data_IF_535703294489
#
_entry.id   IF_535703294489
#
_cell.length_a   1.000
_cell.length_b   1.000
_cell.length_c   1.000
_cell.angle_alpha   90.00
_cell.angle_beta   90.00
_cell.angle_gamma   90.00
#
_symmetry.space_group_name_H-M   'P 1'
#
loop_
_entity.id
_entity.type
_entity.pdbx_description
1 polymer ?
#
# COMPACT_ATOMS: atom_id res chain seq x y z
N UNK A 1 2.02 9.08 38.68
CA UNK A 1 3.41 8.93 37.90
C UNK A 1 3.13 7.28 36.60
N UNK A 2 2.66 8.05 35.56
CA UNK A 2 2.78 6.96 34.88
C UNK A 2 3.90 6.84 33.96
N UNK A 3 4.07 5.11 34.49
CA UNK A 3 4.91 4.60 33.66
C UNK A 3 5.15 3.82 33.02
N UNK A 4 5.93 4.93 31.28
CA UNK A 4 5.88 4.92 29.97
C UNK A 4 6.89 3.71 30.17
N UNK A 5 6.59 2.24 30.41
CA UNK A 5 7.20 1.49 29.86
C UNK A 5 7.87 1.02 28.30
N UNK A 6 9.04 1.69 28.16
CA UNK A 6 9.43 1.88 26.57
C UNK A 6 9.56 0.14 26.28
N UNK A 7 8.99 -0.03 25.03
CA UNK A 7 8.91 -1.13 24.40
C UNK A 7 9.65 -2.12 24.23
N UNK A 8 9.69 -3.37 24.89
CA UNK A 8 10.73 -4.54 24.49
C UNK A 8 11.18 -4.48 23.06
N UNK A 9 12.61 -5.03 23.05
CA UNK A 9 12.81 -5.42 22.08
C UNK A 9 12.32 -6.20 20.48
N UNK A 10 11.24 -7.02 21.84
CA UNK A 10 10.46 -7.85 20.75
C UNK A 10 9.48 -7.35 20.30
N UNK A 11 8.58 -6.42 21.44
CA UNK A 11 7.81 -5.64 20.54
C UNK A 11 8.24 -4.63 19.48
N UNK A 12 9.73 -3.76 19.70
CA UNK A 12 9.67 -3.30 18.57
C UNK A 12 10.29 -4.53 17.48
N UNK A 13 10.43 -5.31 17.22
CA UNK A 13 10.79 -6.30 16.37
C UNK A 13 9.62 -6.59 15.63
N UNK A 14 8.50 -7.11 16.53
CA UNK A 14 7.60 -7.33 15.74
C UNK A 14 6.67 -6.12 15.21
N UNK A 15 6.63 -5.27 15.52
CA UNK A 15 6.34 -4.00 14.77
C UNK A 15 7.02 -4.07 13.83
N UNK A 16 8.19 -3.79 13.31
CA UNK A 16 8.85 -3.97 11.88
C UNK A 16 8.38 -4.75 11.18
N UNK A 17 8.44 -5.89 11.53
CA UNK A 17 8.16 -7.30 10.85
C UNK A 17 7.10 -7.04 10.41
N UNK A 18 5.58 -6.43 10.83
CA UNK A 18 4.56 -5.63 10.87
C UNK A 18 4.82 -4.73 9.77
N UNK A 19 5.12 -3.72 9.94
CA UNK A 19 5.35 -2.58 8.92
C UNK A 19 5.99 -3.02 7.58
N UNK A 20 6.54 -4.08 7.63
CA UNK A 20 7.74 -4.66 6.44
C UNK A 20 6.28 -5.76 5.56
N UNK A 21 5.31 -6.27 6.24
CA UNK A 21 4.42 -6.93 5.61
C UNK A 21 3.48 -6.07 4.77
N UNK A 22 3.21 -4.75 6.05
CA UNK A 22 2.40 -4.09 4.96
C UNK A 22 2.44 -3.71 3.17
N UNK A 23 3.86 -3.32 3.59
CA UNK A 23 4.42 -2.78 2.41
C UNK A 23 4.77 -3.77 1.08
N UNK A 24 5.32 -5.17 2.04
CA UNK A 24 5.06 -6.18 0.53
C UNK A 24 3.43 -6.23 0.39
N UNK A 25 2.39 -6.43 1.09
CA UNK A 25 1.40 -7.06 0.57
C UNK A 25 0.88 -5.46 -0.25
N UNK A 26 1.35 -4.26 -0.01
CA UNK A 26 0.67 -3.12 -1.06
C UNK A 26 1.36 -2.62 -2.56
N UNK A 27 2.94 -3.28 -2.31
CA UNK A 27 3.92 -3.69 -3.20
C UNK A 27 2.99 -4.71 -4.00
N UNK A 28 2.73 -6.05 -3.65
CA UNK A 28 1.81 -7.30 -4.46
C UNK A 28 0.97 -6.71 -5.18
N UNK A 29 -0.44 -6.21 -4.19
CA UNK A 29 -1.38 -5.19 -5.07
C UNK A 29 -1.10 -4.32 -5.87
N UNK A 30 -0.24 -3.05 -5.98
CA UNK A 30 0.24 -2.35 -7.15
C UNK A 30 0.59 -3.23 -8.37
N UNK A 31 1.45 -4.25 -7.92
CA UNK A 31 2.12 -5.22 -9.10
C UNK A 31 1.33 -5.59 -9.74
N UNK A 32 -0.03 -6.37 -9.33
CA UNK A 32 -1.53 -6.83 -9.72
C UNK A 32 -2.46 -5.99 -10.62
N UNK A 33 -2.56 -5.17 -9.98
CA UNK A 33 -3.60 -4.01 -10.85
C UNK A 33 -2.47 -3.40 -11.92
N UNK A 34 -1.44 -2.69 -11.71
CA UNK A 34 -0.97 -2.43 -12.98
C UNK A 34 -0.48 -3.17 -14.20
N UNK A 35 0.21 -4.32 -13.91
CA UNK A 35 0.24 -5.06 -14.99
C UNK A 35 -0.76 -5.24 -15.62
N UNK A 36 -2.46 -5.91 -14.83
CA UNK A 36 -3.55 -5.90 -15.63
C UNK A 36 -4.07 -4.81 -16.45
N UNK A 37 -3.11 -3.36 -16.11
CA UNK A 37 -4.07 -2.19 -16.59
C UNK A 37 -3.40 -1.84 -18.44
N UNK A 38 -1.98 -2.01 -17.68
CA UNK A 38 -0.59 -1.87 -18.09
C UNK A 38 -0.07 -2.40 -19.37
N UNK A 39 0.00 -3.89 -19.32
CA UNK A 39 0.28 -5.07 -19.70
C UNK A 39 -0.35 -5.51 -20.87
N UNK A 40 -0.06 -5.75 -22.41
CA UNK A 40 -1.26 -6.29 -23.06
C UNK A 40 -0.54 -7.80 -22.88
N UNK A 41 -1.71 -8.56 -23.11
CA UNK A 41 -1.75 -10.07 -22.73
C UNK A 41 -1.41 -11.03 -24.19
N UNK A 42 -1.76 -10.23 -24.95
CA UNK A 42 -1.31 -10.82 -26.76
C UNK A 42 0.40 -10.78 -26.98
N UNK A 43 1.47 -10.58 -25.87
CA UNK A 43 2.89 -10.38 -25.59
C UNK A 43 3.49 -10.23 -27.16
N UNK A 44 3.37 -9.42 -27.53
CA UNK A 44 4.28 -9.19 -28.67
C UNK A 44 5.55 -9.40 -28.85
N UNK A 45 5.88 -8.75 -28.00
CA UNK A 45 7.39 -8.82 -27.82
C UNK A 45 8.32 -8.81 -26.30
N UNK A 46 8.93 -9.21 -25.79
CA UNK A 46 9.52 -9.65 -24.02
C UNK A 46 10.26 -8.73 -23.80
N UNK A 47 10.18 -6.78 -23.96
CA UNK A 47 10.65 -6.06 -23.65
C UNK A 47 9.17 -5.21 -23.71
N UNK A 48 9.28 -4.58 -22.40
CA UNK A 48 8.24 -3.63 -22.69
C UNK A 48 8.34 -2.00 -23.40
N UNK A 49 7.40 -2.03 -24.39
CA UNK A 49 7.09 -0.77 -25.26
C UNK A 49 7.38 0.49 -24.38
N UNK A 50 7.59 1.89 -24.75
CA UNK A 50 7.75 2.66 -24.21
C UNK A 50 6.01 3.24 -23.52
N UNK A 51 5.29 3.08 -24.25
CA UNK A 51 3.60 3.24 -24.04
C UNK A 51 3.55 2.17 -22.77
N UNK A 52 4.03 0.73 -22.43
CA UNK A 52 3.69 0.36 -21.09
C UNK A 52 5.04 0.53 -20.37
N UNK A 53 6.22 1.15 -20.38
CA UNK A 53 6.34 1.67 -19.27
C UNK A 53 6.11 2.71 -18.94
N UNK A 54 5.48 4.27 -19.39
CA UNK A 54 4.96 5.52 -19.24
C UNK A 54 3.63 4.91 -18.87
N UNK A 55 2.85 4.18 -19.33
CA UNK A 55 1.65 3.44 -18.36
C UNK A 55 1.92 2.78 -16.87
N UNK A 56 3.28 2.17 -17.00
CA UNK A 56 3.23 1.66 -15.44
C UNK A 56 3.89 2.67 -14.37
N UNK A 57 4.50 3.79 -14.57
CA UNK A 57 4.87 5.07 -13.96
C UNK A 57 3.27 5.71 -13.51
N UNK A 58 2.71 6.00 -14.46
CA UNK A 58 1.51 6.74 -14.28
C UNK A 58 0.61 5.81 -13.20
N UNK A 59 0.43 4.54 -13.60
CA UNK A 59 -0.02 3.88 -12.70
C UNK A 59 0.24 3.49 -11.48
N UNK A 60 1.92 3.69 -11.04
CA UNK A 60 2.26 3.74 -9.79
C UNK A 60 1.80 4.72 -8.76
N UNK A 61 1.26 5.47 -9.66
CA UNK A 61 1.81 7.15 -9.24
C UNK A 61 -0.07 7.02 -8.92
N UNK A 62 -1.02 6.84 -9.75
CA UNK A 62 -2.61 6.63 -9.23
C UNK A 62 -2.71 5.87 -8.22
N UNK A 63 -1.87 4.62 -8.28
CA UNK A 63 -1.89 3.61 -6.78
C UNK A 63 -2.16 4.49 -5.76
N UNK A 64 -0.82 5.23 -5.82
CA UNK A 64 -0.53 5.52 -4.35
C UNK A 64 -1.83 7.07 -4.11
N UNK A 65 -1.88 7.78 -5.26
CA UNK A 65 -3.03 8.46 -4.76
C UNK A 65 -4.33 8.28 -4.25
N UNK A 66 -4.77 6.53 -5.17
CA UNK A 66 -6.10 6.17 -4.32
C UNK A 66 -6.17 6.02 -3.51
N UNK A 67 -4.66 4.94 -2.99
CA UNK A 67 -4.41 4.29 -1.45
C UNK A 67 -4.49 5.35 -0.65
N UNK A 68 -3.97 6.42 -0.76
CA UNK A 68 -4.28 7.78 0.24
C UNK A 68 -5.09 7.96 0.77
N UNK A 69 -6.16 8.13 -0.76
CA UNK A 69 -7.55 8.99 -0.34
C UNK A 69 -8.63 7.83 0.18
N UNK A 70 -8.25 6.78 -0.37
CA UNK A 70 -8.90 5.27 0.94
C UNK A 70 -8.83 5.84 2.29
N UNK A 71 -7.34 5.43 2.10
CA UNK A 71 -6.80 5.19 3.64
C UNK A 71 -7.44 6.99 4.79
N UNK A 72 -7.52 7.83 3.97
CA UNK A 72 -8.07 8.98 4.59
C UNK A 72 -9.76 8.99 4.78
N UNK A 73 -10.38 8.13 3.77
CA UNK A 73 -11.95 8.19 3.74
C UNK A 73 -12.10 7.03 5.10
N UNK A 74 -11.08 6.11 5.31
CA UNK A 74 -11.56 5.34 6.05
C UNK A 74 -11.23 5.77 7.57
N UNK A 75 -10.35 6.53 7.66
CA UNK A 75 -9.88 7.38 9.06
C UNK A 75 -11.02 8.52 9.42
N UNK A 76 -11.78 9.27 8.65
CA UNK A 76 -12.82 9.59 8.68
C UNK A 76 -14.09 8.78 8.63
N UNK A 77 -14.77 7.77 8.68
CA UNK A 77 -15.49 6.90 8.72
C UNK A 77 -15.57 6.39 9.92
N UNK A 78 -13.79 5.96 10.16
CA UNK A 78 -13.60 5.51 11.67
C UNK A 78 -13.79 5.97 12.88
N UNK A 79 -13.40 7.73 12.60
CA UNK A 79 -13.99 8.30 13.85
C UNK A 79 -15.24 9.00 13.50
N UNK A 80 -16.08 8.98 12.42
CA UNK A 80 -17.79 8.64 12.19
C UNK A 80 -18.11 8.07 13.14
N UNK A 81 -17.32 6.89 13.30
CA UNK A 81 -18.66 5.20 13.78
C UNK A 81 -18.37 5.04 15.36
N UNK A 82 -16.84 5.88 15.88
CA UNK A 82 -16.79 5.42 17.33
C UNK A 82 -16.07 4.11 17.72
N UNK A 83 -15.49 4.08 16.99
CA UNK A 83 -14.26 3.10 17.43
C UNK A 83 -13.47 3.63 18.15
N UNK A 84 -13.35 4.94 18.55
CA UNK A 84 -12.75 5.54 19.97
C UNK A 84 -13.31 4.92 21.46
N UNK A 85 -13.98 3.48 21.56
CA UNK A 85 -15.10 2.99 22.95
C UNK A 85 -14.26 2.43 23.60
N UNK A 86 -13.34 2.48 24.32
CA UNK A 86 -13.36 2.27 25.84
C UNK A 86 -11.48 2.29 26.48
#
# INVERSE_FOLDING_TARGET
>A
MRASASPTSAEKIAAVENEIKVMAEMHARMMKVCSAKCIDQSYREGELTKGESVCLDRCASKFFEAHQTISEQLQKEGAARGFGGN
#
